data_IF_272431264611
#
_entry.id   IF_272431264611
#
_cell.length_a   1.000
_cell.length_b   1.000
_cell.length_c   1.000
_cell.angle_alpha   90.00
_cell.angle_beta   90.00
_cell.angle_gamma   90.00
#
_symmetry.space_group_name_H-M   'P 1'
#
loop_
_entity.id
_entity.type
_entity.pdbx_description
1 polymer ?
#
# COMPACT_ATOMS: atom_id res chain seq x y z
N UNK A 1 -8.61 24.97 5.65
CA UNK A 1 -6.68 25.19 5.77
C UNK A 1 -6.50 25.30 4.38
N UNK A 2 -6.11 25.92 4.04
CA UNK A 2 -5.59 26.53 2.70
C UNK A 2 -3.95 25.15 2.56
N UNK A 3 -3.94 24.75 1.46
CA UNK A 3 -3.03 23.18 1.67
C UNK A 3 -1.47 23.64 1.18
N UNK A 4 -1.37 24.17 2.26
CA UNK A 4 0.68 24.25 2.24
C UNK A 4 1.46 23.64 1.30
N UNK A 5 2.36 24.12 0.30
CA UNK A 5 3.26 24.01 -0.15
C UNK A 5 4.04 22.60 0.35
N UNK A 6 4.67 21.89 -0.29
CA UNK A 6 5.72 20.93 0.72
C UNK A 6 6.75 21.60 0.56
N UNK A 7 7.73 21.75 2.29
CA UNK A 7 8.66 22.29 2.24
C UNK A 7 9.66 22.16 1.59
N UNK A 8 10.39 22.62 1.15
CA UNK A 8 11.35 22.50 0.28
C UNK A 8 13.35 22.80 0.80
N UNK A 9 13.31 22.94 1.57
CA UNK A 9 14.27 23.41 2.38
C UNK A 9 15.02 22.16 2.98
N UNK A 10 16.15 21.74 3.44
CA UNK A 10 17.08 21.08 4.42
C UNK A 10 15.83 20.27 5.58
N UNK A 11 15.46 21.58 6.27
CA UNK A 11 14.40 21.13 7.46
C UNK A 11 13.35 20.73 6.96
N UNK A 12 12.38 20.71 5.86
CA UNK A 12 11.14 20.15 5.16
C UNK A 12 11.84 18.54 4.73
N UNK A 13 13.17 18.57 4.27
CA UNK A 13 13.32 17.27 4.05
C UNK A 13 13.28 16.03 5.67
N UNK A 14 14.09 16.67 6.10
CA UNK A 14 14.36 16.13 7.81
C UNK A 14 13.15 15.80 8.37
N UNK A 15 12.27 16.86 8.47
CA UNK A 15 10.78 17.19 8.61
C UNK A 15 10.13 15.84 8.26
N UNK A 16 10.10 15.82 7.10
CA UNK A 16 9.57 14.66 6.05
C UNK A 16 9.81 13.27 6.37
N UNK A 17 11.17 12.82 6.12
CA UNK A 17 11.72 11.70 7.02
C UNK A 17 11.43 11.04 7.78
N UNK A 18 11.53 12.22 9.17
CA UNK A 18 10.67 12.49 10.29
C UNK A 18 9.66 12.01 10.47
N UNK A 19 8.96 12.39 9.57
CA UNK A 19 7.36 11.79 9.80
C UNK A 19 6.74 10.49 9.59
N UNK A 20 7.74 10.34 8.28
CA UNK A 20 7.43 8.87 8.12
C UNK A 20 8.17 7.56 8.71
N UNK A 21 8.86 8.02 9.33
CA UNK A 21 9.48 7.22 10.35
C UNK A 21 8.94 7.08 11.80
N UNK A 22 7.66 8.34 12.53
CA UNK A 22 6.97 8.27 13.05
C UNK A 22 6.17 7.63 12.93
N UNK A 23 5.51 7.63 11.70
CA UNK A 23 4.43 7.01 11.57
C UNK A 23 4.29 5.64 11.40
N UNK A 24 5.44 5.18 10.94
CA UNK A 24 5.89 3.65 11.06
C UNK A 24 5.83 2.83 12.15
N UNK A 25 6.76 3.83 13.07
CA UNK A 25 7.06 3.75 14.55
C UNK A 25 5.65 3.81 15.17
N UNK A 26 4.95 4.77 15.76
CA UNK A 26 3.47 4.69 15.82
C UNK A 26 2.53 3.15 15.19
N UNK A 27 2.50 2.81 14.16
CA UNK A 27 1.90 1.80 13.41
C UNK A 27 2.88 0.19 14.00
N UNK A 28 3.77 0.18 14.28
CA UNK A 28 4.81 -1.29 15.26
C UNK A 28 4.10 -1.02 16.39
N UNK A 29 3.94 0.14 17.26
CA UNK A 29 3.61 0.13 18.34
C UNK A 29 2.17 -0.28 18.38
N UNK A 30 1.31 -0.10 17.88
CA UNK A 30 -0.15 -0.68 17.42
C UNK A 30 0.05 -2.11 17.01
N UNK A 31 1.04 -2.50 16.21
CA UNK A 31 0.98 -3.84 16.14
C UNK A 31 1.88 -4.66 16.98
N UNK A 32 2.40 -4.15 17.91
CA UNK A 32 3.44 -5.03 19.00
C UNK A 32 3.55 -4.01 20.16
N UNK A 33 2.85 -3.52 21.00
CA UNK A 33 2.99 -2.74 21.95
C UNK A 33 3.78 -2.92 23.21
N UNK A 34 5.28 -2.82 22.63
CA UNK A 34 6.19 -3.35 24.02
C UNK A 34 5.85 -2.59 25.56
N UNK A 35 5.11 -1.62 25.05
CA UNK A 35 5.39 -0.67 26.35
C UNK A 35 4.23 -1.47 27.18
N UNK A 36 3.49 -2.00 26.88
CA UNK A 36 2.52 -2.71 27.77
C UNK A 36 3.05 -3.43 28.60
N UNK A 37 3.56 -2.95 29.68
CA UNK A 37 4.23 -4.00 31.14
C UNK A 37 3.06 -4.68 31.38
N UNK A 38 2.55 -5.77 30.45
CA UNK A 38 1.34 -7.11 31.10
C UNK A 38 2.32 -7.85 32.25
N UNK A 39 1.65 -7.97 33.17
CA UNK A 39 1.73 -8.61 34.37
C UNK A 39 2.27 -9.96 33.87
N UNK A 40 2.92 -10.59 34.95
CA UNK A 40 3.39 -12.21 34.84
C UNK A 40 2.35 -12.84 34.50
N UNK A 41 2.30 -13.04 33.38
CA UNK A 41 1.28 -14.45 33.57
C UNK A 41 0.04 -14.13 32.19
N UNK A 42 0.06 -12.37 32.34
CA UNK A 42 -0.72 -12.43 30.45
C UNK A 42 0.00 -11.81 28.98
N UNK A 43 -0.87 -12.84 28.32
CA UNK A 43 -0.68 -13.31 26.69
C UNK A 43 -0.31 -11.68 26.11
N UNK A 44 0.98 -11.67 25.75
CA UNK A 44 1.17 -10.74 24.61
C UNK A 44 0.32 -10.66 23.60
N UNK A 45 -0.59 -8.78 23.59
CA UNK A 45 -1.67 -8.38 23.15
C UNK A 45 -1.06 -7.93 21.84
N UNK A 46 -1.02 -8.48 20.78
CA UNK A 46 -1.19 -8.01 19.15
C UNK A 46 -1.72 -7.33 18.71
N UNK A 47 -2.10 -5.89 18.17
CA UNK A 47 -3.19 -5.30 17.71
C UNK A 47 -2.86 -4.91 16.09
N UNK A 48 -4.19 -4.37 15.61
CA UNK A 48 -4.24 -3.74 14.09
C UNK A 48 -5.03 -2.42 14.18
N UNK A 49 -4.79 -1.25 13.33
CA UNK A 49 -5.75 -0.44 13.41
C UNK A 49 -6.86 -0.64 12.54
N UNK A 50 -7.18 -1.38 11.47
CA UNK A 50 -7.71 -1.17 10.36
C UNK A 50 -8.24 -0.19 9.58
N UNK A 51 -7.69 0.90 9.69
CA UNK A 51 -8.66 1.96 9.26
C UNK A 51 -7.50 3.49 9.35
N UNK A 52 -6.76 2.86 8.36
CA UNK A 52 -5.24 3.73 7.82
C UNK A 52 -5.45 4.66 6.69
N UNK A 53 -6.09 5.81 6.89
CA UNK A 53 -6.00 6.98 5.94
C UNK A 53 -5.87 8.13 6.15
N UNK A 54 -5.69 8.98 5.25
CA UNK A 54 -5.20 10.69 5.51
C UNK A 54 -6.31 11.52 6.62
N UNK A 55 -7.82 11.09 6.78
CA UNK A 55 -8.73 11.88 7.47
C UNK A 55 -8.56 11.42 9.11
N UNK A 56 -7.84 10.43 9.20
CA UNK A 56 -7.22 9.37 10.71
C UNK A 56 -5.12 10.20 10.68
N UNK A 57 -4.99 10.97 9.82
CA UNK A 57 -3.58 11.21 10.22
C UNK A 57 -3.63 12.84 10.67
N UNK A 58 -3.73 12.84 11.80
CA UNK A 58 -3.87 14.35 12.55
C UNK A 58 -3.04 15.19 12.85
N UNK A 59 -2.55 16.60 12.14
CA UNK A 59 -1.21 17.18 12.57
C UNK A 59 -1.17 18.51 13.40
N UNK A 60 -0.54 17.90 14.41
CA UNK A 60 -0.29 18.58 15.71
C UNK A 60 1.21 19.84 15.48
N UNK A 61 0.56 21.25 16.50
CA UNK A 61 2.02 21.54 16.47
C UNK A 61 2.61 21.10 17.68
N UNK A 62 4.28 20.88 17.53
CA UNK A 62 4.97 19.75 18.40
C UNK A 62 5.05 21.25 19.74
N UNK A 63 4.60 20.43 21.47
CA UNK A 63 4.95 21.46 22.53
C UNK A 63 6.41 22.11 22.25
N UNK A 64 6.56 23.32 22.61
CA UNK A 64 7.79 24.02 23.41
C UNK A 64 7.98 24.63 22.01
N UNK A 65 7.59 24.32 20.62
CA UNK A 65 8.07 24.50 18.94
C UNK A 65 7.32 25.83 18.55
N UNK A 66 7.96 26.27 17.58
CA UNK A 66 6.85 27.51 17.24
C UNK A 66 6.42 27.41 15.84
N UNK A 67 7.14 26.11 14.83
CA UNK A 67 6.75 25.57 13.91
C UNK A 67 7.14 24.47 13.26
N UNK A 68 7.27 22.98 14.61
CA UNK A 68 8.03 22.28 13.98
C UNK A 68 6.07 21.44 14.07
N UNK A 69 5.96 20.46 13.17
CA UNK A 69 4.25 20.01 13.07
C UNK A 69 4.74 18.56 13.40
N UNK A 70 3.97 17.41 13.67
CA UNK A 70 3.81 16.27 13.76
C UNK A 70 2.59 15.98 13.68
N UNK A 71 2.91 14.33 12.96
CA UNK A 71 1.88 13.42 12.25
C UNK A 71 1.55 12.75 13.45
N UNK A 72 0.36 12.54 13.57
CA UNK A 72 0.03 11.62 14.57
C UNK A 72 -1.34 10.64 14.25
N UNK A 73 -1.21 9.46 14.33
CA UNK A 73 -2.64 8.27 13.87
C UNK A 73 -3.28 8.26 14.95
N UNK A 74 -4.90 8.60 14.33
CA UNK A 74 -5.56 8.78 15.32
C UNK A 74 -7.11 7.48 14.84
N UNK A 75 -8.16 7.67 15.34
CA UNK A 75 -9.09 7.12 15.13
C UNK A 75 -9.11 5.58 15.46
N UNK A 76 -9.11 5.00 16.62
CA UNK A 76 -9.13 3.51 16.63
C UNK A 76 -10.33 2.80 17.07
N UNK A 77 -11.54 3.57 16.24
CA UNK A 77 -12.69 3.31 16.84
C UNK A 77 -12.85 1.52 15.70
N UNK A 78 -12.06 1.28 14.45
CA UNK A 78 -11.82 -0.10 14.30
C UNK A 78 -10.46 -0.78 14.34
N UNK A 79 -9.78 -0.44 15.40
CA UNK A 79 -9.01 -1.42 16.35
C UNK A 79 -9.10 -2.45 16.86
N UNK A 80 -8.17 -3.13 16.76
CA UNK A 80 -9.04 -4.69 17.50
C UNK A 80 -7.04 -5.14 18.20
N UNK A 81 -7.39 -5.76 19.64
CA UNK A 81 -6.19 -5.95 20.31
C UNK A 81 -6.41 -7.46 20.60
N UNK A 82 -5.53 -8.19 20.34
CA UNK A 82 -5.39 -9.89 20.19
C UNK A 82 -4.87 -10.67 21.07
N UNK A 83 -5.15 -11.66 21.78
CA UNK A 83 -4.01 -12.50 22.37
C UNK A 83 -3.73 -13.30 21.64
N UNK A 84 -2.29 -14.15 22.13
CA UNK A 84 -1.64 -15.28 20.97
C UNK A 84 -2.13 -16.11 20.31
N UNK A 85 -3.62 -16.65 20.98
CA UNK A 85 -4.51 -17.33 20.90
C UNK A 85 -5.62 -17.54 20.20
N UNK A 86 -6.21 -15.75 19.58
CA UNK A 86 -7.34 -15.35 19.33
C UNK A 86 -6.81 -14.09 18.19
N UNK A 87 -6.15 -14.61 17.19
CA UNK A 87 -5.49 -14.43 16.26
C UNK A 87 -7.11 -13.33 15.71
N UNK A 88 -8.00 -11.75 15.80
CA UNK A 88 -8.82 -11.35 14.83
C UNK A 88 -8.38 -11.14 13.64
N UNK A 89 -8.14 -12.01 12.91
CA UNK A 89 -8.92 -12.05 11.45
C UNK A 89 -10.23 -11.46 11.54
N UNK A 90 -10.71 -10.34 10.97
CA UNK A 90 -12.29 -10.27 11.11
C UNK A 90 -12.47 -10.84 9.14
N UNK A 91 -13.57 -11.35 8.91
CA UNK A 91 -13.69 -11.85 7.85
C UNK A 91 -13.70 -10.35 7.15
N UNK A 92 -13.82 -10.49 5.82
CA UNK A 92 -14.02 -9.20 5.04
C UNK A 92 -15.58 -8.63 4.94
N UNK A 93 -16.38 -9.69 5.03
CA UNK A 93 -17.94 -8.86 4.71
C UNK A 93 -18.56 -8.22 6.39
N UNK A 94 -17.49 -8.25 7.43
CA UNK A 94 -17.81 -7.42 8.57
C UNK A 94 -17.41 -6.54 8.29
N UNK A 95 -16.58 -5.29 7.32
CA UNK A 95 -15.72 -4.57 7.66
C UNK A 95 -16.25 -3.34 6.20
N UNK A 96 -16.43 -2.65 7.34
CA UNK A 96 -16.73 -0.75 6.76
C UNK A 96 -15.82 -0.38 5.46
N UNK A 97 -16.23 0.04 4.07
CA UNK A 97 -14.78 0.05 3.43
C UNK A 97 -14.43 1.11 3.82
N UNK A 98 -12.93 1.19 3.77
CA UNK A 98 -12.26 2.43 3.73
C UNK A 98 -12.28 2.61 2.02
N UNK A 99 -12.77 3.93 1.55
CA UNK A 99 -12.84 3.80 0.20
C UNK A 99 -11.08 4.50 -0.45
N UNK A 100 -10.68 3.94 -1.83
CA UNK A 100 -9.66 4.54 -1.85
C UNK A 100 -8.23 3.81 -1.32
N UNK A 101 -7.90 3.02 0.00
CA UNK A 101 -6.74 2.77 0.55
C UNK A 101 -6.93 1.20 0.82
N UNK A 102 -8.55 0.22 0.49
CA UNK A 102 -8.66 -0.87 0.83
C UNK A 102 -8.12 -1.55 0.23
N UNK A 103 -7.02 -3.06 0.38
CA UNK A 103 -5.86 -3.86 -0.19
C UNK A 103 -6.92 -4.78 -0.63
N UNK A 104 -6.28 -5.22 -1.72
CA UNK A 104 -7.02 -6.65 -2.29
C UNK A 104 -7.54 -7.29 -1.49
N UNK A 105 -7.09 -7.77 -0.67
CA UNK A 105 -7.64 -8.69 0.27
C UNK A 105 -8.91 -9.00 0.22
N UNK A 106 -9.92 -7.26 0.75
CA UNK A 106 -10.93 -6.92 0.48
C UNK A 106 -11.83 -7.70 -0.66
N UNK A 107 -11.01 -8.10 -1.49
CA UNK A 107 -12.37 -8.43 -2.38
C UNK A 107 -11.86 -9.93 -2.85
N UNK A 108 -11.04 -10.50 -2.16
CA UNK A 108 -10.94 -12.25 -2.46
C UNK A 108 -11.17 -12.71 -0.79
N UNK A 109 -11.48 -14.61 -1.73
CA UNK A 109 -12.24 -15.26 -1.00
C UNK A 109 -11.68 -15.41 0.33
N UNK A 110 -12.03 -15.81 1.73
CA UNK A 110 -11.27 -15.95 2.88
C UNK A 110 -10.22 -14.93 3.06
N UNK A 111 -10.12 -13.55 2.60
CA UNK A 111 -9.38 -12.63 2.89
C UNK A 111 -10.21 -11.90 4.05
N UNK A 112 -8.66 -11.37 4.86
CA UNK A 112 -9.17 -10.97 6.09
C UNK A 112 -8.28 -9.49 6.59
N UNK A 113 -8.95 -8.79 7.81
CA UNK A 113 -8.25 -7.67 8.04
C UNK A 113 -7.04 -8.24 9.08
N UNK A 114 -5.78 -7.85 8.75
CA UNK A 114 -4.72 -8.25 9.72
C UNK A 114 -3.83 -7.12 9.38
N UNK A 115 -2.32 -7.35 10.14
CA UNK A 115 -1.71 -6.33 10.41
C UNK A 115 -1.25 -6.06 8.80
N UNK A 116 -0.78 -6.99 8.22
CA UNK A 116 -1.07 -6.62 6.51
C UNK A 116 -1.56 -5.78 5.92
N UNK A 117 -2.69 -5.89 6.48
CA UNK A 117 -3.73 -4.87 5.67
C UNK A 117 -3.16 -3.38 5.68
N UNK A 118 -2.70 -3.40 6.94
CA UNK A 118 -2.49 -1.42 7.76
C UNK A 118 -1.32 -1.24 7.08
N UNK A 119 -0.37 -2.67 6.82
CA UNK A 119 1.36 -2.40 6.00
C UNK A 119 0.61 -1.64 4.53
N UNK A 120 -0.61 -2.32 3.96
CA UNK A 120 -0.78 -1.96 2.80
C UNK A 120 -1.38 -0.38 2.96
N UNK A 121 -2.42 0.18 3.89
CA UNK A 121 -2.98 1.07 3.93
C UNK A 121 -2.04 2.37 4.18
N UNK A 122 -1.13 2.34 5.21
CA UNK A 122 0.26 2.81 5.29
C UNK A 122 0.91 3.21 3.83
N UNK A 123 1.28 2.04 3.46
CA UNK A 123 1.77 2.17 1.84
C UNK A 123 1.28 2.85 0.95
N UNK A 124 -0.13 2.78 0.73
CA UNK A 124 -0.90 4.20 -0.27
C UNK A 124 -0.80 5.31 0.53
N UNK A 125 -0.63 5.35 1.59
CA UNK A 125 -0.74 7.14 2.72
C UNK A 125 0.74 7.36 2.34
N UNK A 126 1.69 6.84 2.69
CA UNK A 126 3.36 7.16 2.12
C UNK A 126 3.33 7.21 0.72
N UNK A 127 2.70 6.78 -0.31
CA UNK A 127 2.80 6.89 -1.87
C UNK A 127 2.09 8.57 -1.97
N UNK A 128 1.16 8.67 -1.35
CA UNK A 128 0.34 9.99 -1.37
C UNK A 128 1.58 11.17 -0.85
N UNK A 129 1.72 10.65 0.11
CA UNK A 129 2.54 11.71 1.11
C UNK A 129 4.08 12.01 0.15
N UNK A 130 4.97 10.95 -0.49
CA UNK A 130 5.56 11.04 -1.30
C UNK A 130 5.18 12.25 -2.38
N UNK A 131 4.27 11.78 -2.94
CA UNK A 131 3.86 12.37 -4.33
C UNK A 131 3.43 13.68 -3.53
N UNK A 132 2.84 14.08 -2.08
CA UNK A 132 2.45 15.57 -2.31
C UNK A 132 4.06 16.47 -1.83
N UNK A 133 4.75 15.51 -1.33
CA UNK A 133 6.16 16.23 -0.92
C UNK A 133 6.83 16.64 -2.21
N UNK A 134 7.03 16.07 -3.53
CA UNK A 134 7.75 16.04 -4.62
C UNK A 134 6.72 17.41 -5.77
N UNK A 135 5.38 17.41 -5.53
CA UNK A 135 4.68 18.40 -6.21
C UNK A 135 3.64 18.55 -6.15
N UNK A 136 3.41 18.74 -4.74
CA UNK A 136 2.44 19.44 -3.69
C UNK A 136 1.01 19.01 -4.44
N UNK A 137 -0.05 19.65 -4.28
CA UNK A 137 -1.39 19.33 -4.51
C UNK A 137 -1.26 19.10 -5.91
N UNK A 138 -0.74 19.33 -7.13
CA UNK A 138 -0.96 19.13 -8.27
C UNK A 138 -0.89 17.75 -8.62
N UNK A 139 0.25 17.18 -7.96
CA UNK A 139 0.81 16.02 -8.07
C UNK A 139 -0.14 15.17 -7.69
N UNK A 140 -0.45 15.49 -6.05
CA UNK A 140 -1.76 14.66 -5.59
C UNK A 140 -3.18 14.25 -6.29
N UNK A 141 -3.88 15.17 -7.12
CA UNK A 141 -4.28 15.51 -8.17
C UNK A 141 -4.61 14.41 -9.28
N UNK A 142 -3.12 14.93 -10.02
CA UNK A 142 -2.77 13.72 -11.10
C UNK A 142 -2.76 12.38 -10.99
N UNK A 143 -1.98 12.15 -9.84
CA UNK A 143 -1.74 10.72 -9.42
C UNK A 143 -3.35 10.04 -9.44
N UNK A 144 -3.70 11.02 -8.34
CA UNK A 144 -5.33 10.42 -8.35
C UNK A 144 -6.20 9.96 -9.76
N UNK A 145 -6.01 11.25 -10.56
CA UNK A 145 -6.34 10.97 -12.05
C UNK A 145 -6.15 9.98 -12.76
N UNK A 146 -4.81 9.50 -12.52
CA UNK A 146 -4.01 8.66 -13.45
C UNK A 146 -4.43 7.31 -12.61
N UNK A 147 -4.76 7.45 -11.81
CA UNK A 147 -4.99 5.37 -10.76
C UNK A 147 -6.74 5.63 -10.82
N UNK A 148 -7.67 6.83 -11.57
CA UNK A 148 -8.75 6.28 -11.74
C UNK A 148 -9.12 5.76 -13.32
N UNK A 149 -9.08 4.45 -12.72
CA UNK A 149 -9.28 3.52 -13.85
C UNK A 149 -10.95 2.57 -13.69
N UNK A 150 -11.35 1.91 -14.69
CA UNK A 150 -12.58 1.08 -14.53
C UNK A 150 -11.99 0.10 -13.78
N UNK A 151 -12.82 -0.81 -12.88
CA UNK A 151 -12.46 -2.08 -12.20
C UNK A 151 -13.70 -2.90 -13.02
N UNK A 152 -13.38 -3.97 -12.48
CA UNK A 152 -13.96 -5.00 -12.83
C UNK A 152 -15.56 -5.39 -13.21
N UNK A 153 -16.39 -4.61 -12.03
CA UNK A 153 -17.73 -4.48 -11.89
C UNK A 153 -17.86 -2.92 -12.51
N UNK A 154 -17.06 -2.50 -13.68
CA UNK A 154 -17.56 -1.47 -14.38
C UNK A 154 -17.29 -0.02 -13.38
N UNK A 155 -17.35 0.10 -12.12
CA UNK A 155 -16.96 1.17 -11.34
C UNK A 155 -15.47 1.36 -11.81
N UNK A 156 -15.97 3.14 -12.06
CA UNK A 156 -14.43 3.92 -11.84
C UNK A 156 -14.16 4.19 -10.75
N UNK A 157 -13.31 3.82 -10.41
CA UNK A 157 -12.52 4.07 -8.73
C UNK A 157 -10.76 4.17 -9.22
N UNK A 158 -9.93 4.67 -8.03
CA UNK A 158 -9.30 5.40 -7.69
C UNK A 158 -8.29 4.40 -6.79
N UNK A 159 -8.99 3.00 -6.02
CA UNK A 159 -8.11 2.31 -5.53
C UNK A 159 -6.50 1.92 -6.34
N UNK A 160 -6.18 1.23 -5.35
CA UNK A 160 -4.15 0.92 -5.65
C UNK A 160 -4.09 0.07 -6.58
N UNK A 161 -5.46 -1.33 -6.51
CA UNK A 161 -4.92 -2.64 -7.06
C UNK A 161 -5.89 -2.82 -8.04
N UNK A 162 -5.92 -3.71 -9.14
CA UNK A 162 -7.40 -4.11 -10.17
C UNK A 162 -7.34 -5.63 -10.22
N UNK A 163 -8.36 -6.26 -10.29
CA UNK A 163 -8.85 -7.43 -10.64
C UNK A 163 -8.96 -7.30 -11.94
N UNK A 164 -8.57 -8.37 -12.82
CA UNK A 164 -8.94 -8.95 -14.28
C UNK A 164 -9.47 -10.21 -14.24
N UNK A 165 -10.17 -10.67 -14.98
CA UNK A 165 -10.60 -12.20 -15.49
C UNK A 165 -9.78 -12.56 -16.83
N UNK A 166 -9.52 -13.50 -16.45
CA UNK A 166 -8.40 -14.26 -17.50
C UNK A 166 -9.32 -14.76 -18.79
N UNK A 167 -9.25 -13.77 -19.72
CA UNK A 167 -10.44 -14.87 -20.85
C UNK A 167 -9.87 -16.28 -21.06
N UNK A 168 -10.64 -17.47 -21.23
CA UNK A 168 -10.68 -18.66 -21.79
C UNK A 168 -11.28 -18.84 -22.72
N UNK A 169 -10.30 -19.47 -23.81
CA UNK A 169 -10.25 -20.05 -25.37
C UNK A 169 -11.62 -20.98 -25.24
N UNK A 170 -12.46 -21.54 -24.39
CA UNK A 170 -13.71 -22.42 -24.40
C UNK A 170 -14.69 -22.14 -23.56
N UNK A 171 -15.64 -21.93 -24.41
CA UNK A 171 -17.31 -21.79 -23.25
C UNK A 171 -17.40 -22.35 -22.05
N UNK A 172 -16.99 -23.36 -21.74
CA UNK A 172 -17.54 -23.90 -20.25
C UNK A 172 -16.50 -24.41 -19.36
N UNK A 173 -15.35 -23.55 -18.70
CA UNK A 173 -14.52 -23.55 -17.52
C UNK A 173 -14.92 -21.99 -17.35
N UNK A 174 -14.87 -22.13 -15.95
CA UNK A 174 -15.00 -20.77 -14.82
C UNK A 174 -13.88 -19.73 -15.14
N UNK A 175 -13.75 -18.40 -15.02
CA UNK A 175 -13.26 -17.41 -15.19
C UNK A 175 -12.24 -17.99 -13.97
N UNK A 176 -10.99 -17.48 -14.72
CA UNK A 176 -9.71 -17.14 -13.92
C UNK A 176 -10.15 -16.04 -13.62
N UNK A 177 -9.79 -15.26 -12.42
CA UNK A 177 -9.42 -14.08 -11.71
C UNK A 177 -7.29 -13.96 -11.47
N UNK A 178 -7.29 -12.23 -11.33
CA UNK A 178 -6.53 -12.08 -11.05
C UNK A 178 -6.13 -10.85 -10.70
N UNK A 179 -5.39 -10.59 -9.46
CA UNK A 179 -5.02 -9.40 -8.65
C UNK A 179 -3.61 -8.97 -8.79
N UNK A 180 -3.34 -7.74 -9.16
CA UNK A 180 -2.41 -6.80 -8.82
C UNK A 180 -2.36 -5.65 -9.08
N UNK A 181 -1.52 -4.57 -8.40
CA UNK A 181 -1.27 -3.26 -8.32
C UNK A 181 -1.37 -2.65 -9.58
N UNK A 182 -2.02 -1.48 -9.62
CA UNK A 182 -2.16 -1.20 -11.12
C UNK A 182 -1.02 -0.44 -11.64
N UNK A 183 -1.00 -0.67 -12.82
CA UNK A 183 0.10 -0.58 -13.77
C UNK A 183 0.47 1.25 -13.42
N UNK A 184 -0.93 1.70 -13.49
CA UNK A 184 -0.76 3.36 -13.04
C UNK A 184 -0.23 3.84 -11.82
N UNK A 185 -0.17 2.71 -11.00
CA UNK A 185 0.33 3.45 -9.41
C UNK A 185 1.96 3.08 -9.82
N UNK A 186 2.56 1.59 -10.29
CA UNK A 186 3.87 1.43 -10.67
C UNK A 186 4.57 2.17 -11.69
N UNK A 187 3.88 3.06 -12.90
CA UNK A 187 4.44 4.16 -13.50
C UNK A 187 4.23 5.13 -12.45
N UNK A 188 3.45 5.51 -11.91
CA UNK A 188 3.30 6.81 -11.07
C UNK A 188 4.61 7.01 -9.99
N UNK A 189 5.28 5.90 -9.69
CA UNK A 189 5.92 5.54 -8.98
C UNK A 189 7.21 6.05 -9.68
N UNK A 190 7.14 5.32 -10.70
CA UNK A 190 8.50 6.08 -12.01
C UNK A 190 8.64 7.24 -12.14
N UNK A 191 7.72 8.10 -11.99
CA UNK A 191 8.04 9.40 -12.39
C UNK A 191 7.77 10.32 -10.82
N UNK A 192 7.51 9.76 -9.86
CA UNK A 192 8.47 10.11 -8.68
C UNK A 192 9.78 10.57 -8.99
N UNK A 193 10.50 8.82 -9.31
CA UNK A 193 11.91 9.01 -8.78
C UNK A 193 12.54 9.42 -10.20
N UNK A 194 11.74 10.18 -11.25
CA UNK A 194 12.33 11.36 -12.25
C UNK A 194 12.26 12.78 -11.84
N UNK A 195 11.75 13.00 -10.63
CA UNK A 195 11.40 14.35 -9.80
C UNK A 195 12.98 15.22 -9.60
N UNK A 196 13.26 16.26 -10.10
CA UNK A 196 14.22 16.68 -9.92
C UNK A 196 14.70 16.73 -8.50
N UNK A 197 14.05 16.97 -7.21
CA UNK A 197 14.05 16.45 -6.05
C UNK A 197 14.41 15.21 -5.40
N UNK A 198 13.84 14.37 -6.24
CA UNK A 198 13.75 12.90 -5.62
C UNK A 198 15.26 12.71 -5.46
N UNK A 199 15.44 12.50 -4.19
CA UNK A 199 16.47 12.43 -3.39
C UNK A 199 16.98 10.19 -3.15
N UNK A 200 18.62 10.45 -3.06
CA UNK A 200 18.21 8.58 -2.26
C UNK A 200 17.39 8.36 -1.11
N UNK A 201 17.37 9.31 -0.11
CA UNK A 201 16.51 8.48 0.56
C UNK A 201 14.88 8.44 0.02
N UNK A 202 14.37 9.36 -0.35
CA UNK A 202 12.93 9.10 -1.50
C UNK A 202 13.09 7.86 -2.36
N UNK A 203 14.00 7.73 -2.74
CA UNK A 203 14.44 6.37 -3.53
C UNK A 203 14.18 5.04 -2.63
N UNK A 204 14.71 5.30 -1.94
CA UNK A 204 14.81 4.38 -0.89
C UNK A 204 13.50 3.88 0.15
N UNK A 205 12.57 5.39 0.00
CA UNK A 205 11.32 4.64 1.17
C UNK A 205 10.14 4.31 -0.66
N UNK A 206 10.55 4.41 -1.78
CA UNK A 206 10.09 4.40 -2.49
C UNK A 206 10.24 3.16 -3.27
N UNK A 207 11.46 2.41 -2.88
CA UNK A 207 11.83 1.12 -2.81
C UNK A 207 10.55 0.00 -1.55
N UNK A 208 10.77 0.39 -0.55
CA UNK A 208 10.20 -0.27 0.31
C UNK A 208 8.54 0.06 0.14
N UNK A 209 8.20 0.83 -0.32
CA UNK A 209 6.30 1.00 -0.73
C UNK A 209 6.17 0.24 -1.60
N UNK A 210 7.00 -0.05 -2.74
CA UNK A 210 6.47 -0.81 -3.69
C UNK A 210 6.88 -2.27 -3.06
N UNK A 211 7.85 -2.74 -2.86
CA UNK A 211 8.35 -4.28 -2.53
C UNK A 211 7.88 -4.85 -1.32
N UNK A 212 7.83 -3.99 -0.22
CA UNK A 212 7.40 -4.19 0.87
C UNK A 212 6.03 -3.89 1.60
N UNK A 213 5.27 -2.77 1.03
CA UNK A 213 4.28 -2.69 1.94
C UNK A 213 3.18 -2.98 0.78
N UNK A 214 3.43 -2.26 -0.55
CA UNK A 214 2.11 -2.20 -1.99
C UNK A 214 2.03 -3.90 -2.66
N UNK A 215 1.98 -5.21 -2.11
CA UNK A 215 2.12 -6.00 -2.08
C UNK A 215 1.00 -6.68 -2.45
N UNK A 216 0.63 -7.76 -3.34
CA UNK A 216 -0.49 -8.62 -3.22
C UNK A 216 -0.31 -9.67 -2.65
N UNK A 217 -0.99 -10.14 -1.51
CA UNK A 217 -0.19 -11.04 -0.85
C UNK A 217 -0.80 -12.65 -2.25
N UNK A 218 0.34 -13.31 -1.60
CA UNK A 218 0.37 -14.57 -2.00
C UNK A 218 0.85 -15.74 -1.45
N UNK A 219 1.20 -17.32 -1.84
CA UNK A 219 2.41 -18.05 -0.98
C UNK A 219 3.52 -17.88 -0.90
N UNK A 220 4.06 -17.40 -2.23
CA UNK A 220 5.43 -16.71 -2.16
C UNK A 220 5.37 -15.22 -1.39
N UNK A 221 4.58 -14.35 -1.38
CA UNK A 221 4.85 -13.23 -1.23
C UNK A 221 3.78 -12.06 -0.48
N UNK A 222 4.52 -11.81 0.53
CA UNK A 222 3.64 -11.58 1.74
C UNK A 222 4.49 -10.04 1.69
N UNK A 223 3.55 -9.12 2.27
CA UNK A 223 4.11 -7.77 3.17
C UNK A 223 5.28 -7.76 4.19
N UNK A 224 6.26 -6.83 4.29
CA UNK A 224 7.07 -6.89 5.07
C UNK A 224 6.26 -6.67 7.00
N UNK A 225 7.15 -7.12 8.00
CA UNK A 225 6.49 -6.87 9.42
C UNK A 225 6.94 -5.28 9.61
N UNK A 226 6.02 -5.07 10.52
CA UNK A 226 5.94 -3.36 10.58
C UNK A 226 7.43 -3.22 11.22
N UNK A 227 7.95 -4.05 12.28
CA UNK A 227 9.24 -4.11 12.81
C UNK A 227 10.45 -3.54 12.13
N UNK A 228 10.45 -4.87 10.81
CA UNK A 228 11.19 -4.67 9.53
C UNK A 228 10.97 -3.22 9.14
N UNK A 229 9.90 -2.80 8.83
CA UNK A 229 9.88 -1.57 7.91
C UNK A 229 10.30 -0.63 8.74
N UNK A 230 9.95 -0.08 10.42
CA UNK A 230 10.40 0.78 11.13
C UNK A 230 11.95 1.07 11.11
N UNK A 231 12.74 -0.64 11.43
CA UNK A 231 14.03 -0.62 11.36
C UNK A 231 14.97 0.22 9.85
N UNK A 232 14.08 -0.21 8.62
CA UNK A 232 14.31 0.53 7.52
C UNK A 232 14.00 2.03 7.57
N UNK A 233 12.95 2.26 8.26
CA UNK A 233 12.87 4.08 8.19
C UNK A 233 13.41 4.43 9.18
N UNK A 234 14.00 4.11 10.12
CA UNK A 234 15.14 4.76 11.13
C UNK A 234 16.21 4.74 10.78
N UNK A 235 16.64 3.95 9.76
CA UNK A 235 17.40 3.78 8.96
C UNK A 235 17.92 5.02 7.88
N UNK A 236 16.78 5.57 7.24
CA UNK A 236 16.40 6.34 6.43
C UNK A 236 16.48 7.72 7.08
N UNK A 237 15.74 7.86 8.31
CA UNK A 237 16.35 9.06 9.18
C UNK A 237 17.18 9.19 9.50
N UNK A 238 17.98 8.52 9.95
CA UNK A 238 19.71 8.74 10.40
C UNK A 238 20.33 8.88 9.69
N UNK A 239 20.22 8.64 8.34
CA UNK A 239 21.14 9.03 7.31
C UNK A 239 20.50 9.94 6.42
N UNK A 240 19.30 10.58 6.40
CA UNK A 240 19.01 12.58 6.27
C UNK A 240 19.64 12.93 6.62
N UNK A 241 19.75 12.50 8.46
CA UNK A 241 20.10 13.70 9.65
C UNK A 241 21.88 13.67 8.87
N UNK A 242 22.36 12.75 9.03
CA UNK A 242 23.79 12.63 9.14
C UNK A 242 24.81 12.79 7.65
N UNK A 243 23.94 12.06 6.66
CA UNK A 243 24.40 12.52 4.93
C UNK A 243 24.26 13.67 4.31
N UNK A 244 24.52 14.31 4.08
CA UNK A 244 24.33 15.75 3.65
C UNK A 244 23.65 15.30 1.83
N UNK A 245 24.43 14.21 1.04
CA UNK A 245 24.02 13.84 0.02
C UNK A 245 22.98 13.03 -0.07
N UNK A 246 22.77 12.91 1.04
CA UNK A 246 21.19 11.27 0.69
C UNK A 246 19.42 12.24 0.91
N UNK A 247 19.86 13.38 1.16
CA UNK A 247 18.92 14.34 0.56
C UNK A 247 18.56 15.76 -0.27
N UNK A 248 19.55 15.09 -0.98
CA UNK A 248 20.12 16.18 -2.44
C UNK A 248 19.19 15.07 -3.23
N UNK A 249 18.57 16.18 -4.55
CA UNK A 249 17.40 15.46 -5.20
C UNK A 249 18.49 14.98 -6.30
N UNK A 250 18.61 13.44 -6.67
CA UNK A 250 19.42 12.77 -7.54
C UNK A 250 18.21 11.82 -8.62
N UNK A 251 17.60 12.43 -9.33
CA UNK A 251 16.69 11.92 -10.11
C UNK A 251 17.48 10.86 -11.17
N UNK A 252 16.46 9.62 -11.26
CA UNK A 252 16.80 9.17 -12.05
C UNK A 252 16.61 9.60 -13.86
N UNK A 253 17.96 8.63 -14.54
CA UNK A 253 18.16 8.59 -16.26
C UNK A 253 16.96 7.71 -16.48
N UNK A 254 17.48 8.11 -17.86
CA UNK A 254 16.25 6.94 -18.51
C UNK A 254 16.91 5.25 -18.83
N UNK A 255 18.17 5.38 -18.40
CA UNK A 255 18.68 3.60 -18.31
C UNK A 255 18.06 3.42 -16.68
N UNK A 256 18.55 4.05 -15.46
CA UNK A 256 17.82 3.68 -13.94
C UNK A 256 16.38 3.29 -14.62
N UNK A 257 15.52 4.00 -15.47
CA UNK A 257 14.35 3.80 -15.57
C UNK A 257 13.70 2.64 -16.14
N UNK A 258 14.44 2.81 -17.69
CA UNK A 258 14.17 1.09 -18.28
C UNK A 258 15.05 -0.23 -17.16
N UNK A 259 15.85 -0.23 -16.45
CA UNK A 259 16.06 -1.13 -15.57
C UNK A 259 15.25 -1.51 -14.70
N UNK A 260 14.64 -0.41 -14.19
CA UNK A 260 13.33 -0.22 -13.33
C UNK A 260 12.04 -0.97 -13.78
N UNK A 261 11.89 -0.57 -14.96
CA UNK A 261 10.66 -1.02 -15.62
C UNK A 261 11.04 -2.40 -16.30
N UNK A 262 11.90 -3.23 -16.13
CA UNK A 262 12.03 -4.84 -16.70
C UNK A 262 11.85 -5.29 -15.49
N UNK A 263 12.80 -4.99 -14.06
CA UNK A 263 12.43 -5.27 -12.99
C UNK A 263 10.90 -5.38 -12.22
N UNK A 264 10.58 -4.18 -12.28
CA UNK A 264 9.17 -4.17 -12.29
C UNK A 264 8.21 -5.14 -12.80
N UNK A 265 8.63 -5.33 -14.11
CA UNK A 265 8.14 -5.94 -15.20
C UNK A 265 7.94 -7.62 -14.69
N UNK A 266 9.02 -7.59 -14.48
CA UNK A 266 9.47 -8.76 -13.75
C UNK A 266 8.76 -9.45 -12.23
N UNK A 267 8.55 -8.09 -11.50
CA UNK A 267 8.02 -8.40 -10.00
C UNK A 267 6.49 -8.47 -10.39
N UNK A 268 5.69 -7.54 -11.24
CA UNK A 268 4.31 -7.80 -11.32
C UNK A 268 3.94 -9.01 -11.05
N UNK A 269 3.26 -9.48 -10.15
CA UNK A 269 3.15 -10.77 -9.53
C UNK A 269 1.11 -10.42 -9.58
N UNK A 270 1.00 -10.78 -10.68
CA UNK A 270 -0.59 -11.12 -10.87
C UNK A 270 -0.94 -12.38 -10.08
N UNK A 271 -1.44 -12.16 -9.08
CA UNK A 271 -1.84 -13.04 -7.89
C UNK A 271 -3.32 -13.54 -8.54
N UNK A 272 -3.33 -14.67 -8.72
CA UNK A 272 -4.54 -16.01 -9.02
C UNK A 272 -5.15 -15.72 -8.24
N UNK A 273 -6.56 -15.36 -7.65
CA UNK A 273 -7.69 -14.88 -6.91
C UNK A 273 -8.60 -15.58 -6.96
N UNK A 274 -9.62 -16.18 -6.12
CA UNK A 274 -10.96 -16.52 -6.15
C UNK A 274 -11.72 -15.16 -5.76
N UNK A 275 -12.69 -14.70 -6.17
CA UNK A 275 -12.91 -13.16 -5.65
C UNK A 275 -14.25 -13.58 -4.12
N UNK A 276 -14.24 -12.79 -3.64
CA UNK A 276 -15.47 -13.28 -2.27
C UNK A 276 -17.38 -13.12 -3.26
N UNK A 277 -17.78 -13.18 -2.08
CA UNK A 277 -19.72 -13.37 -3.00
C UNK A 277 -20.20 -11.70 -2.94
N UNK A 278 -19.39 -10.71 -2.26
CA UNK A 278 -19.84 -9.34 -2.55
C UNK A 278 -18.79 -8.96 -3.91
N UNK A 279 -17.83 -9.13 -4.36
CA UNK A 279 -17.13 -9.23 -5.60
C UNK A 279 -17.55 -9.79 -6.47
N UNK A 280 -17.89 -10.62 -6.49
CA UNK A 280 -18.41 -11.39 -7.27
C UNK A 280 -20.00 -10.84 -7.96
N UNK A 281 -20.81 -10.62 -6.69
CA UNK A 281 -21.97 -10.08 -6.99
C UNK A 281 -22.16 -8.94 -7.87
N UNK A 282 -21.03 -7.93 -7.48
CA UNK A 282 -20.75 -6.81 -8.56
C UNK A 282 -20.46 -6.86 -9.71
N UNK A 283 -19.84 -8.20 -9.88
CA UNK A 283 -19.03 -8.81 -11.29
C UNK A 283 -20.16 -9.29 -12.17
N UNK A 284 -21.17 -9.81 -11.15
CA UNK A 284 -22.43 -10.43 -11.72
C UNK A 284 -23.32 -10.04 -12.37
N UNK A 285 -23.51 -8.38 -11.89
CA UNK A 285 -24.69 -7.40 -12.09
C UNK A 285 -24.38 -7.00 -13.41
N UNK A 286 -23.60 -7.45 -14.02
CA UNK A 286 -22.74 -7.22 -15.29
C UNK A 286 -23.08 -8.27 -15.90
N UNK A 287 -23.15 -9.91 -15.53
CA UNK A 287 -23.10 -11.02 -16.30
C UNK A 287 -23.68 -12.28 -15.34
N UNK A 288 -24.91 -12.62 -15.78
CA UNK A 288 -25.56 -13.79 -15.23
C UNK A 288 -24.69 -15.50 -14.35
N UNK A 289 -24.72 -15.43 -13.59
CA UNK A 289 -24.40 -17.11 -12.28
C UNK A 289 -23.32 -18.05 -13.33
N UNK A 290 -23.25 -18.65 -12.19
CA UNK A 290 -23.20 -19.02 -10.49
C UNK A 290 -21.78 -19.44 -9.84
N UNK A 291 -21.94 -19.73 -8.97
CA UNK A 291 -20.32 -19.68 -7.89
C UNK A 291 -19.78 -21.19 -7.98
N UNK A 292 -18.19 -21.39 -7.66
CA UNK A 292 -17.97 -22.49 -6.47
C UNK A 292 -16.49 -21.66 -5.75
N UNK A 293 -16.22 -22.18 -4.97
CA UNK A 293 -15.27 -22.45 -3.71
C UNK A 293 -13.77 -22.63 -3.94
N UNK A 294 -13.13 -21.94 -3.51
CA UNK A 294 -11.55 -21.97 -3.66
C UNK A 294 -10.43 -21.04 -3.29
N UNK A 295 -9.48 -21.36 -2.65
CA UNK A 295 -8.42 -20.30 -2.23
C UNK A 295 -7.53 -20.18 -3.31
N UNK A 296 -6.72 -19.06 -2.87
CA UNK A 296 -5.60 -18.35 -3.59
C UNK A 296 -4.74 -19.53 -3.81
N UNK A 297 -4.53 -19.37 -4.81
CA UNK A 297 -3.67 -21.06 -5.23
C UNK A 297 -2.47 -20.58 -5.49
N UNK A 298 -2.22 -19.18 -6.60
CA UNK A 298 -0.45 -19.22 -6.88
C UNK A 298 -0.26 -17.22 -7.31
N UNK A 299 0.73 -17.04 -7.23
CA UNK A 299 1.62 -16.41 -8.11
C UNK A 299 1.55 -16.54 -9.45
N UNK A 300 1.65 -15.76 -10.51
CA UNK A 300 1.45 -15.73 -11.89
C UNK A 300 2.93 -14.89 -12.26
N UNK A 301 3.58 -15.27 -12.98
CA UNK A 301 4.64 -14.50 -13.26
C UNK A 301 4.18 -13.48 -14.82
N UNK A 302 4.91 -12.53 -15.00
CA UNK A 302 4.56 -11.37 -16.47
C UNK A 302 4.61 -12.03 -17.63
N UNK A 303 5.30 -13.03 -17.65
CA UNK A 303 5.52 -13.97 -19.07
C UNK A 303 4.03 -14.78 -19.21
N UNK A 304 3.73 -15.24 -18.13
CA UNK A 304 2.60 -16.31 -18.10
C UNK A 304 1.17 -15.48 -18.37
N UNK A 305 0.95 -14.27 -17.20
CA UNK A 305 0.17 -13.35 -17.26
C UNK A 305 0.30 -12.58 -18.75
N UNK A 306 1.26 -11.76 -19.46
CA UNK A 306 1.27 -11.84 -20.88
C UNK A 306 0.61 -12.52 -22.06
N UNK A 307 1.08 -14.00 -21.44
CA UNK A 307 0.52 -15.63 -22.61
C UNK A 307 -0.69 -15.54 -22.44
N UNK A 308 -1.87 -15.09 -21.32
CA UNK A 308 -3.12 -14.90 -21.08
C UNK A 308 -4.24 -13.81 -21.66
N UNK A 309 -3.25 -12.92 -21.89
CA UNK A 309 -4.01 -11.42 -22.25
C UNK A 309 -3.99 -11.78 -24.38
N UNK A 310 -3.40 -12.78 -25.14
CA UNK A 310 -3.42 -13.33 -25.91
C UNK A 310 -4.59 -14.12 -27.00
N UNK A 311 -5.47 -13.80 -27.29
CA UNK A 311 -6.27 -14.52 -28.16
C UNK A 311 -5.30 -15.24 -29.25
N UNK A 312 -5.56 -16.35 -29.12
CA UNK A 312 -4.74 -17.35 -30.04
C UNK A 312 -5.31 -16.79 -31.52
N UNK A 313 -5.51 -16.69 -32.70
CA UNK A 313 -5.70 -16.32 -34.02
C UNK A 313 -6.71 -17.98 -34.20
#
# INVERSE_FOLDING_TARGET
MVASNPPKNRTGVLWFSSQMCGLMGALDTIHDPKHLHLEQGVIRKYGRHGDIKCDNILCFQKSGTTNEKILVISDFGLSAFNSDKSRSNIPNGKVPPVPGYRPPECDIEGGTVSRAFDIWTLGCLFLDFVTWFLGGHGYLAEFKRKRKTPFINGAVNDIFFTIKSLEKKKMEEKATYVALVKPEVTEWILTLRQHPNCSPFLHKALDLIEQDMLIVLSTEKKRSLSSKLLDDFEEISRRCQSQKGYVKGKPWGNDELRDARERMAQNITAVEIVPNETALALIRDHNRLPVHSGKSMKSIGPAQYKALERPEK
#
